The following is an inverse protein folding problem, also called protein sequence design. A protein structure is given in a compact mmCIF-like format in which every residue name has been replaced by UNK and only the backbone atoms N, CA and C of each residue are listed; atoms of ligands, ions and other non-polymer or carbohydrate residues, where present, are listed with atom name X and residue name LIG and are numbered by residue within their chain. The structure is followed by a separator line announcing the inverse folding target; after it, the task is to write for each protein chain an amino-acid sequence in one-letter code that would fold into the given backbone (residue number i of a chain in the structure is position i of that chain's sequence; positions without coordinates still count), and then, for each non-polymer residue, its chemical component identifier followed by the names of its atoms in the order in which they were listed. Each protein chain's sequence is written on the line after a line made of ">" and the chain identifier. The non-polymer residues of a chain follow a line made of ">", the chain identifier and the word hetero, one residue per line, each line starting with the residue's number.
data_IF_082628837258
#
_entry.id   IF_082628837258
#
_cell.length_a   1.000
_cell.length_b   1.000
_cell.length_c   1.000
_cell.angle_alpha   90.00
_cell.angle_beta   90.00
_cell.angle_gamma   90.00
#
_symmetry.space_group_name_H-M   'P 1'
#
loop_
_entity.id
_entity.type
_entity.pdbx_description
1 polymer ?
#
# COMPACT_ATOMS: atom_id res chain seq x y z
N UNK A 1 -67.12 -20.38 -11.58
CA UNK A 1 -66.22 -20.83 -10.92
C UNK A 1 -65.48 -19.44 -11.28
N UNK A 2 -65.38 -18.57 -10.07
CA UNK A 2 -64.96 -16.86 -10.39
C UNK A 2 -63.32 -17.10 -9.91
N UNK A 3 -62.15 -17.11 -10.84
CA UNK A 3 -60.91 -16.77 -10.20
C UNK A 3 -60.70 -15.58 -9.66
N UNK A 4 -60.19 -15.32 -9.01
CA UNK A 4 -59.91 -13.84 -8.24
C UNK A 4 -58.61 -13.60 -8.60
N UNK A 5 -58.22 -13.12 -9.68
CA UNK A 5 -57.02 -12.28 -9.83
C UNK A 5 -56.85 -11.10 -8.90
N UNK A 6 -56.10 -11.71 -7.78
CA UNK A 6 -55.48 -11.20 -6.73
C UNK A 6 -54.11 -10.41 -7.25
N UNK A 7 -54.69 -9.01 -7.24
CA UNK A 7 -53.36 -7.53 -7.81
C UNK A 7 -52.83 -8.04 -6.03
N UNK A 8 -51.58 -8.50 -6.30
CA UNK A 8 -50.28 -8.42 -5.54
C UNK A 8 -49.68 -7.04 -5.98
N UNK A 9 -50.36 -5.97 -5.35
CA UNK A 9 -50.25 -4.79 -5.56
C UNK A 9 -48.70 -4.71 -4.58
N UNK A 10 -47.49 -5.54 -5.31
CA UNK A 10 -46.13 -4.45 -4.99
C UNK A 10 -45.07 -3.57 -4.51
N UNK A 11 -46.13 -2.96 -3.51
CA UNK A 11 -45.82 -1.82 -2.77
C UNK A 11 -44.24 -1.86 -2.86
N UNK A 12 -43.81 -1.10 -3.88
CA UNK A 12 -42.51 -0.62 -4.27
C UNK A 12 -42.24 0.68 -3.54
N UNK A 13 -42.72 0.21 -2.04
CA UNK A 13 -41.81 1.41 -1.16
C UNK A 13 -40.29 1.72 -1.94
N UNK A 14 -40.60 2.64 -2.64
CA UNK A 14 -38.94 3.31 -3.22
C UNK A 14 -39.15 4.37 -2.06
N UNK A 15 -37.99 3.33 -1.08
CA UNK A 15 -37.18 3.49 0.36
C UNK A 15 -36.53 4.74 -0.84
N UNK A 16 -36.73 6.12 -0.54
CA UNK A 16 -35.74 7.25 -1.22
C UNK A 16 -34.18 6.81 -0.27
N UNK A 17 -33.37 6.04 -1.41
CA UNK A 17 -31.99 5.96 -1.08
C UNK A 17 -31.87 7.33 -0.71
N UNK A 18 -31.52 8.21 0.09
CA UNK A 18 -31.39 9.27 0.91
C UNK A 18 -30.02 9.61 -0.05
N UNK A 19 -29.95 10.56 -1.35
CA UNK A 19 -28.57 10.78 -2.20
C UNK A 19 -27.47 10.95 -1.18
N UNK A 20 -26.42 9.77 -1.15
CA UNK A 20 -25.35 9.55 -0.86
C UNK A 20 -24.53 11.23 -1.13
N UNK A 21 -24.40 12.04 0.19
CA UNK A 21 -23.46 12.83 -0.21
C UNK A 21 -22.09 12.64 -0.02
N UNK A 22 -21.60 11.97 -1.13
CA UNK A 22 -20.35 11.46 -1.25
C UNK A 22 -19.45 12.87 -0.32
N UNK A 23 -18.38 12.63 0.46
CA UNK A 23 -17.08 13.61 0.60
C UNK A 23 -17.01 13.66 -1.06
N UNK A 24 -16.21 15.30 -0.35
CA UNK A 24 -15.08 15.60 -1.39
C UNK A 24 -13.91 15.02 -1.45
N UNK A 25 -13.36 15.32 -2.80
CA UNK A 25 -11.55 14.49 -2.99
C UNK A 25 -11.07 14.78 -1.71
N UNK A 26 -9.47 13.93 -1.84
CA UNK A 26 -8.55 15.07 -0.80
C UNK A 26 -7.31 14.08 -1.07
N UNK A 27 -6.10 14.47 -0.21
CA UNK A 27 -4.90 13.82 0.18
C UNK A 27 -5.21 13.11 0.98
N UNK A 28 -4.95 12.06 1.38
CA UNK A 28 -4.45 10.96 2.30
C UNK A 28 -2.84 10.23 3.01
N UNK A 29 -2.59 10.78 3.94
CA UNK A 29 -1.60 10.24 4.57
C UNK A 29 -1.69 9.74 5.38
N UNK A 30 -0.78 8.40 5.65
CA UNK A 30 -0.31 7.63 6.33
C UNK A 30 0.85 7.22 6.74
N UNK A 31 0.83 7.47 8.31
CA UNK A 31 2.28 7.23 8.98
C UNK A 31 2.47 6.34 9.91
N UNK A 32 3.28 5.24 10.06
CA UNK A 32 3.50 4.52 11.39
C UNK A 32 4.36 5.60 12.48
N UNK A 33 3.46 6.04 13.20
CA UNK A 33 4.34 6.76 14.08
C UNK A 33 5.01 6.10 15.32
N UNK A 34 4.79 4.90 16.13
CA UNK A 34 5.08 4.21 16.68
C UNK A 34 4.52 3.06 16.98
N UNK A 35 5.66 2.01 17.30
CA UNK A 35 5.11 0.88 17.51
C UNK A 35 5.72 0.10 19.37
N UNK A 36 5.05 -0.88 19.66
CA UNK A 36 5.36 -1.28 20.86
C UNK A 36 5.11 -2.62 20.85
N UNK A 37 5.87 -3.65 22.36
CA UNK A 37 6.28 -4.79 21.99
C UNK A 37 5.66 -5.04 23.54
N UNK A 38 4.38 -5.90 23.81
CA UNK A 38 3.90 -6.16 25.35
C UNK A 38 4.27 -7.92 25.64
N UNK A 39 5.25 -8.41 25.06
CA UNK A 39 5.67 -9.62 24.85
C UNK A 39 7.00 -9.92 23.46
N UNK A 40 8.31 -10.26 24.00
CA UNK A 40 9.25 -9.96 22.37
C UNK A 40 8.90 -11.57 21.98
N UNK A 41 9.00 -12.03 21.15
CA UNK A 41 9.37 -13.70 20.00
C UNK A 41 10.50 -14.54 21.22
N UNK A 42 10.97 -15.72 20.67
CA UNK A 42 11.45 -16.12 21.32
C UNK A 42 13.12 -16.51 20.64
N UNK A 43 13.60 -15.28 20.85
CA UNK A 43 15.13 -14.91 19.93
C UNK A 43 16.09 -16.20 20.19
N UNK A 44 17.12 -16.32 18.52
CA UNK A 44 17.81 -17.28 19.10
C UNK A 44 19.04 -16.85 20.22
N UNK A 45 19.50 -18.27 21.05
CA UNK A 45 19.67 -18.03 22.02
C UNK A 45 21.12 -17.52 22.45
N UNK A 46 21.52 -17.10 21.29
CA UNK A 46 22.92 -16.85 21.21
C UNK A 46 23.04 -15.21 20.67
N UNK A 47 22.02 -14.63 20.42
CA UNK A 47 21.79 -12.96 20.12
C UNK A 47 22.41 -13.19 19.11
N UNK A 48 22.08 -13.99 18.07
CA UNK A 48 23.27 -14.22 16.24
C UNK A 48 22.99 -13.23 15.61
N UNK A 49 21.82 -12.57 15.47
CA UNK A 49 21.57 -11.70 14.32
C UNK A 49 21.48 -10.62 14.94
N UNK A 50 21.43 -10.29 16.34
CA UNK A 50 21.32 -8.79 17.16
C UNK A 50 21.11 -9.25 18.48
N UNK A 51 20.69 -8.08 19.43
CA UNK A 51 20.11 -8.29 21.20
C UNK A 51 18.77 -8.46 20.81
N UNK A 52 18.09 -9.59 21.28
CA UNK A 52 16.70 -9.41 21.53
C UNK A 52 15.78 -9.36 20.04
N UNK A 53 14.72 -9.20 19.92
CA UNK A 53 14.31 -9.02 18.79
C UNK A 53 14.67 -8.03 18.08
N UNK A 54 14.53 -8.48 16.24
CA UNK A 54 14.12 -7.33 15.22
C UNK A 54 12.99 -6.94 14.64
N UNK A 55 12.27 -6.05 13.69
CA UNK A 55 11.18 -6.30 13.69
C UNK A 55 11.49 -5.28 12.28
N UNK A 56 10.61 -5.93 11.03
CA UNK A 56 10.12 -4.54 10.69
C UNK A 56 9.01 -4.67 9.92
N UNK A 57 8.24 -3.68 8.96
CA UNK A 57 7.11 -3.71 9.04
C UNK A 57 6.39 -3.59 7.29
N UNK A 58 5.72 -4.26 7.09
CA UNK A 58 4.95 -4.58 5.67
C UNK A 58 3.72 -4.01 5.71
N UNK A 59 3.81 -3.12 4.50
CA UNK A 59 2.42 -2.47 4.44
C UNK A 59 2.11 -2.26 2.96
N UNK A 60 1.05 -3.29 2.79
CA UNK A 60 0.18 -3.41 1.43
C UNK A 60 -0.79 -2.58 1.06
N UNK A 61 -0.81 -1.66 0.23
CA UNK A 61 -1.92 -0.54 0.12
C UNK A 61 -2.62 -0.70 -1.15
N UNK A 62 -4.30 -0.74 -1.13
CA UNK A 62 -4.94 -0.37 -2.45
C UNK A 62 -5.24 0.96 -2.60
N UNK A 63 -5.88 1.82 -3.53
CA UNK A 63 -6.80 2.57 -4.10
C UNK A 63 -8.09 2.20 -4.62
N UNK A 64 -9.04 1.82 -4.26
CA UNK A 64 -9.85 1.35 -4.96
C UNK A 64 -11.12 2.72 -5.71
N UNK A 65 -11.83 2.64 -7.00
CA UNK A 65 -12.85 3.62 -7.05
C UNK A 65 -13.97 2.96 -6.93
N UNK A 66 -15.31 4.02 -7.18
CA UNK A 66 -16.45 4.07 -6.70
C UNK A 66 -17.04 2.42 -7.24
N UNK A 67 -16.55 1.85 -8.08
CA UNK A 67 -16.86 0.50 -8.53
C UNK A 67 -15.90 -0.85 -7.94
N UNK A 68 -15.23 -0.49 -7.57
CA UNK A 68 -14.65 -1.50 -6.60
C UNK A 68 -13.18 -2.03 -7.69
N UNK A 69 -13.26 -1.21 -8.53
CA UNK A 69 -12.06 -1.24 -9.48
C UNK A 69 -10.93 -0.60 -9.43
N UNK A 70 -9.64 -1.42 -8.99
CA UNK A 70 -8.08 -0.81 -8.38
C UNK A 70 -7.20 -0.12 -9.28
N UNK A 71 -7.32 1.40 -8.91
CA UNK A 71 -6.88 2.69 -9.46
C UNK A 71 -5.48 2.57 -9.05
N UNK A 72 -4.59 1.96 -7.64
CA UNK A 72 -3.28 1.86 -7.09
C UNK A 72 -3.11 0.88 -6.41
N UNK A 73 -2.34 0.02 -6.64
CA UNK A 73 -1.66 -0.90 -5.77
C UNK A 73 -0.19 -1.19 -5.18
N UNK A 74 0.11 -0.78 -4.24
CA UNK A 74 1.64 -0.72 -4.27
C UNK A 74 1.82 -1.11 -2.60
N UNK A 75 3.25 -1.46 -2.18
CA UNK A 75 3.63 -1.45 -0.66
C UNK A 75 4.54 -0.49 -0.03
N UNK A 76 4.79 -0.93 0.92
CA UNK A 76 5.38 0.09 1.76
C UNK A 76 6.49 -1.12 2.59
N UNK A 77 7.32 -1.29 2.56
CA UNK A 77 8.26 -1.94 3.67
C UNK A 77 9.31 -1.02 4.01
N UNK A 78 9.55 -1.03 5.64
CA UNK A 78 10.33 -0.24 6.59
C UNK A 78 11.87 -0.76 6.14
N UNK A 79 12.52 0.39 7.22
CA UNK A 79 13.62 -0.60 7.68
C UNK A 79 13.65 -1.16 8.72
N UNK A 80 14.67 -2.34 9.07
CA UNK A 80 14.79 -3.05 10.38
C UNK A 80 14.72 -1.94 11.64
N UNK A 81 14.21 -2.65 12.44
CA UNK A 81 14.23 -2.05 13.40
C UNK A 81 14.79 -2.88 15.00
N UNK A 82 15.98 -2.41 15.79
CA UNK A 82 16.39 -3.56 16.23
C UNK A 82 18.39 -3.31 17.19
N UNK A 83 18.94 -4.00 17.24
CA UNK A 83 20.22 -3.65 17.49
C UNK A 83 20.80 -3.38 15.99
N UNK A 84 21.70 -1.85 16.53
CA UNK A 84 22.32 -1.48 15.40
C UNK A 84 23.58 -1.25 15.40
N UNK A 85 24.49 -2.19 15.97
CA UNK A 85 25.93 -2.27 16.48
C UNK A 85 26.54 -3.61 15.27
N UNK A 86 27.74 -3.40 15.01
CA UNK A 86 28.62 -4.01 14.28
C UNK A 86 28.22 -4.31 12.75
N UNK A 87 27.93 -5.25 12.81
CA UNK A 87 27.66 -6.03 11.22
C UNK A 87 26.11 -5.44 10.85
N UNK A 88 25.33 -4.73 11.89
CA UNK A 88 23.84 -4.35 11.76
C UNK A 88 23.58 -2.70 11.37
N UNK A 89 24.74 -2.22 11.41
CA UNK A 89 24.97 -0.72 11.29
C UNK A 89 23.78 -0.21 10.54
N UNK A 90 23.88 -0.98 9.39
CA UNK A 90 22.08 -0.04 8.39
C UNK A 90 20.78 -0.25 9.34
N UNK A 91 20.66 -0.87 10.11
CA UNK A 91 19.38 -0.89 11.22
C UNK A 91 19.20 0.60 12.02
N UNK A 92 17.43 0.71 12.36
CA UNK A 92 17.34 1.70 12.83
C UNK A 92 17.68 1.37 14.82
N UNK A 93 18.60 1.91 15.33
CA UNK A 93 18.35 1.17 16.89
C UNK A 93 17.04 1.76 17.46
N UNK A 94 16.70 0.54 17.95
CA UNK A 94 15.34 0.64 18.75
C UNK A 94 15.37 -0.48 19.64
N UNK A 95 14.33 -0.17 20.51
CA UNK A 95 14.23 -0.99 21.54
C UNK A 95 15.63 -0.65 23.19
N UNK A 96 14.98 -1.32 24.13
CA UNK A 96 15.61 -1.01 25.25
C UNK A 96 16.35 -2.26 25.83
N UNK A 97 16.85 -3.31 25.15
CA UNK A 97 17.83 -4.62 25.24
C UNK A 97 19.46 -3.74 25.80
N UNK A 98 19.49 -4.59 26.23
CA UNK A 98 21.30 -4.05 26.95
C UNK A 98 22.09 -5.33 26.56
N UNK A 99 23.59 -5.21 26.17
CA UNK A 99 24.49 -6.14 26.26
C UNK A 99 24.92 -6.74 27.81
N UNK A 100 25.57 -7.43 27.51
CA UNK A 100 26.24 -8.16 29.17
C UNK A 100 26.80 -7.65 29.71
N UNK A 101 27.36 -6.25 29.53
CA UNK A 101 28.15 -5.16 29.91
C UNK A 101 27.16 -4.01 30.57
N UNK A 102 26.27 -4.15 30.17
CA UNK A 102 24.69 -3.05 30.55
C UNK A 102 24.61 -1.91 29.66
N UNK A 103 25.19 -2.31 28.23
CA UNK A 103 25.14 -0.99 27.36
C UNK A 103 24.17 -1.48 26.18
N UNK A 104 23.13 -0.17 26.32
CA UNK A 104 21.94 -0.35 25.04
C UNK A 104 22.63 -0.03 23.76
N UNK A 105 22.32 -1.35 23.24
CA UNK A 105 22.46 -1.24 21.69
C UNK A 105 21.20 -1.23 20.20
N UNK A 106 20.37 -1.40 21.22
CA UNK A 106 18.87 -1.50 20.50
C UNK A 106 18.46 -3.11 20.93
N UNK A 107 17.55 -3.51 20.16
CA UNK A 107 16.90 -4.99 20.39
C UNK A 107 15.92 -4.50 21.10
N UNK A 108 14.85 -4.82 20.89
CA UNK A 108 13.23 -4.58 21.18
C UNK A 108 12.83 -6.06 22.42
N UNK A 109 12.17 -5.50 23.11
CA UNK A 109 11.72 -5.89 24.22
C UNK A 109 10.68 -6.22 25.01
N UNK A 110 10.32 -6.63 25.34
CA UNK A 110 9.12 -7.06 26.51
C UNK A 110 8.66 -5.27 27.10
N UNK A 111 7.92 -4.70 26.83
CA UNK A 111 7.48 -3.27 27.41
C UNK A 111 7.75 -2.21 26.67
N UNK A 112 8.89 -1.68 25.70
CA UNK A 112 9.40 -1.53 24.63
C UNK A 112 8.49 -0.71 24.00
N UNK A 113 8.51 0.91 23.64
CA UNK A 113 7.73 1.60 23.05
C UNK A 113 8.85 2.75 22.16
N UNK A 114 8.39 2.11 20.50
CA UNK A 114 9.42 2.85 19.81
C UNK A 114 8.96 4.09 18.48
N UNK A 115 9.19 5.17 18.80
CA UNK A 115 8.97 6.45 18.44
C UNK A 115 9.98 6.40 16.61
N UNK A 116 8.99 6.39 15.88
CA UNK A 116 9.74 5.82 14.33
C UNK A 116 9.36 7.06 13.26
N UNK A 117 8.24 7.44 13.26
CA UNK A 117 7.48 8.41 11.72
C UNK A 117 7.84 8.00 10.58
N UNK A 118 7.38 6.91 9.66
CA UNK A 118 7.66 6.12 8.77
C UNK A 118 6.55 6.58 7.79
N UNK A 119 6.82 7.06 7.10
CA UNK A 119 5.49 7.82 5.89
C UNK A 119 5.14 6.19 5.53
N UNK A 120 3.61 6.01 5.15
CA UNK A 120 3.62 4.49 4.44
C UNK A 120 2.87 4.98 3.14
N UNK A 121 1.89 5.93 3.16
CA UNK A 121 1.55 6.16 2.10
C UNK A 121 0.73 7.85 2.04
N UNK A 122 1.25 8.44 0.93
CA UNK A 122 0.75 9.80 0.32
C UNK A 122 -0.15 10.00 -1.00
N UNK A 123 -1.53 9.63 -0.89
CA UNK A 123 -2.15 9.34 -2.28
C UNK A 123 -3.42 10.42 -2.53
N UNK A 124 -3.50 11.02 -3.58
CA UNK A 124 -4.93 11.59 -3.23
C UNK A 124 -5.98 10.55 -4.15
N UNK A 125 -7.25 10.58 -3.64
CA UNK A 125 -8.30 10.34 -3.54
C UNK A 125 -9.61 10.82 -4.11
N UNK A 126 -10.06 10.27 -5.19
CA UNK A 126 -11.56 10.88 -5.56
C UNK A 126 -13.01 10.32 -5.16
N UNK A 127 -14.14 11.24 -5.47
CA UNK A 127 -14.85 11.43 -4.79
C UNK A 127 -15.65 9.38 -4.88
N UNK A 128 -15.75 8.94 -3.52
CA UNK A 128 -16.68 8.01 -3.51
C UNK A 128 -15.10 6.63 -3.82
N UNK A 129 -13.66 7.37 -3.92
CA UNK A 129 -12.68 6.15 -3.97
C UNK A 129 -12.88 5.51 -2.38
N UNK A 130 -12.12 4.58 -2.02
CA UNK A 130 -11.85 3.86 -1.05
C UNK A 130 -10.07 3.48 -0.60
N UNK A 131 -9.69 4.12 0.17
CA UNK A 131 -8.24 3.31 0.74
C UNK A 131 -7.97 2.12 1.84
N UNK A 132 -7.56 1.25 1.03
CA UNK A 132 -7.53 0.13 1.92
C UNK A 132 -6.28 0.03 2.41
N UNK A 133 -5.51 -0.16 3.42
CA UNK A 133 -4.22 -0.71 3.96
C UNK A 133 -4.49 -2.16 4.57
N UNK A 134 -3.66 -2.90 4.10
CA UNK A 134 -2.78 -4.30 5.23
C UNK A 134 -1.74 -4.46 5.77
N UNK A 135 -1.53 -3.95 7.17
CA UNK A 135 -0.32 -3.88 7.53
C UNK A 135 -0.04 -5.32 8.42
N UNK A 136 1.82 -5.72 8.64
CA UNK A 136 2.58 -6.35 9.13
C UNK A 136 3.57 -6.69 9.72
N UNK A 137 3.66 -6.85 11.20
CA UNK A 137 5.15 -6.50 11.59
C UNK A 137 5.45 -7.97 11.70
N UNK A 138 6.78 -8.13 11.24
CA UNK A 138 7.67 -9.03 10.56
C UNK A 138 8.65 -9.15 12.37
N UNK A 139 8.75 -10.51 12.41
CA UNK A 139 10.05 -10.69 13.14
C UNK A 139 11.36 -10.82 11.91
N UNK A 140 12.79 -10.51 12.44
CA UNK A 140 13.56 -10.61 11.51
C UNK A 140 14.85 -11.70 12.11
N UNK A 141 15.28 -12.64 11.07
CA UNK A 141 16.38 -13.73 11.62
C UNK A 141 17.41 -13.06 10.79
N UNK A 142 17.37 -12.55 9.17
CA UNK A 142 17.96 -12.33 8.48
C UNK A 142 18.13 -13.85 7.58
N UNK A 143 16.65 -14.64 7.62
CA UNK A 143 16.83 -15.75 6.66
C UNK A 143 15.32 -15.45 5.75
N UNK A 144 15.25 -16.37 5.24
CA UNK A 144 14.57 -16.57 4.01
C UNK A 144 13.18 -15.56 3.39
N UNK A 145 13.55 -14.35 3.08
CA UNK A 145 13.17 -13.50 2.29
C UNK A 145 12.07 -13.84 0.93
N UNK A 146 11.98 -15.62 1.01
CA UNK A 146 11.22 -15.41 -0.31
C UNK A 146 9.66 -16.23 0.55
N UNK A 147 9.83 -16.10 1.66
CA UNK A 147 8.32 -16.17 2.16
C UNK A 147 7.72 -14.90 2.52
N UNK A 148 8.13 -13.89 3.23
CA UNK A 148 7.46 -12.83 3.03
C UNK A 148 7.20 -12.29 1.53
N UNK A 149 8.00 -11.98 0.29
CA UNK A 149 7.57 -12.15 -0.95
C UNK A 149 6.60 -12.88 -1.81
N UNK A 150 6.04 -13.74 -1.24
CA UNK A 150 5.15 -15.06 -1.51
C UNK A 150 4.36 -14.53 -0.49
N UNK A 151 4.15 -14.15 0.47
CA UNK A 151 2.97 -13.72 1.71
C UNK A 151 2.19 -12.36 0.86
N UNK A 152 3.65 -11.43 0.66
CA UNK A 152 2.96 -9.93 0.20
C UNK A 152 2.18 -9.94 -1.25
N UNK A 153 2.56 -11.17 -2.00
CA UNK A 153 2.16 -11.19 -3.52
C UNK A 153 1.12 -11.86 -3.27
N UNK A 154 0.32 -12.84 -2.32
CA UNK A 154 -0.28 -13.47 -1.93
C UNK A 154 -1.63 -12.44 -1.60
N UNK A 155 -1.32 -11.53 -0.42
CA UNK A 155 -2.22 -10.66 -0.50
C UNK A 155 -2.60 -8.90 -1.69
N UNK A 156 -1.48 -8.92 -2.24
CA UNK A 156 -1.18 -7.88 -3.41
C UNK A 156 -2.21 -8.85 -4.70
N UNK A 157 -2.61 -9.81 -4.63
CA UNK A 157 -3.29 -10.30 -5.65
C UNK A 157 -4.37 -10.33 -5.85
N UNK A 158 -5.03 -10.65 -4.20
CA UNK A 158 -6.26 -10.60 -3.52
C UNK A 158 -6.92 -8.82 -3.76
N UNK A 159 -6.32 -8.10 -4.04
CA UNK A 159 -6.61 -7.25 -4.05
C UNK A 159 -8.04 -6.45 -5.10
N UNK A 160 -8.98 -7.07 -5.92
CA UNK A 160 -9.50 -6.50 -7.56
C UNK A 160 -10.33 -7.51 -6.54
N UNK A 161 -10.86 -8.60 -5.89
CA UNK A 161 -11.79 -8.98 -5.17
C UNK A 161 -11.49 -8.57 -4.00
N UNK A 162 -11.06 -7.56 -3.50
CA UNK A 162 -11.07 -7.58 -1.74
C UNK A 162 -11.84 -5.91 -1.97
N UNK A 163 -11.42 -5.38 -3.19
CA UNK A 163 -12.02 -3.66 -3.46
C UNK A 163 -13.21 -4.47 -4.23
N UNK A 164 -14.37 -4.96 -4.42
CA UNK A 164 -15.26 -4.99 -4.95
C UNK A 164 -16.24 -5.07 -3.55
N UNK A 165 -15.66 -5.78 -2.24
CA UNK A 165 -16.45 -5.72 -1.15
C UNK A 165 -16.46 -4.75 -0.22
N UNK A 166 -15.00 -4.34 -0.05
CA UNK A 166 -14.59 -3.41 0.59
C UNK A 166 -15.49 -1.90 0.16
N UNK A 167 -15.99 -1.48 -0.77
CA UNK A 167 -16.14 -0.22 -1.27
C UNK A 167 -17.85 -0.72 -0.95
N UNK A 168 -18.74 -1.51 -1.36
CA UNK A 168 -19.78 -1.88 -0.62
C UNK A 168 -19.83 -1.55 0.82
N UNK A 169 -18.93 -2.21 1.76
CA UNK A 169 -18.60 -2.46 3.16
C UNK A 169 -18.92 -0.76 3.53
N UNK A 170 -18.04 -0.23 3.03
CA UNK A 170 -17.35 1.10 3.08
C UNK A 170 -18.59 2.28 3.91
N UNK A 171 -18.86 1.92 2.41
CA UNK A 171 -20.31 2.36 2.04
C UNK A 171 -21.44 2.14 3.16
N UNK A 172 -21.84 0.90 3.61
CA UNK A 172 -22.89 0.35 4.38
C UNK A 172 -22.57 1.15 6.41
N UNK A 173 -20.79 1.01 6.28
CA UNK A 173 -20.21 1.77 7.65
C UNK A 173 -20.86 3.17 8.25
N UNK A 174 -21.23 3.64 6.68
CA UNK A 174 -21.69 5.47 7.21
C UNK A 174 -23.43 4.95 7.62
N UNK A 175 -23.48 6.10 9.03
CA UNK A 175 -23.29 7.22 9.26
C UNK A 175 -22.56 6.63 10.71
N UNK A 176 -22.41 5.32 11.34
CA UNK A 176 -22.39 5.43 12.80
C UNK A 176 -20.69 4.98 13.08
N UNK A 177 -19.75 5.66 12.77
CA UNK A 177 -18.08 5.66 12.91
C UNK A 177 -17.87 5.30 14.14
N UNK A 178 -18.65 4.99 15.69
CA UNK A 178 -17.94 4.73 16.54
C UNK A 178 -17.69 3.55 16.65
N UNK A 179 -17.76 2.60 16.02
CA UNK A 179 -17.20 1.01 16.03
C UNK A 179 -15.99 1.22 14.68
N UNK A 180 -14.87 0.67 15.67
CA UNK A 180 -13.67 0.47 14.84
C UNK A 180 -13.74 -0.78 14.03
N UNK A 181 -15.08 -1.39 14.01
CA UNK A 181 -15.55 -2.73 13.10
C UNK A 181 -15.70 -1.90 11.68
N UNK A 182 -16.09 -0.93 11.45
CA UNK A 182 -16.63 -0.10 10.44
C UNK A 182 -15.31 -0.16 9.52
N UNK A 183 -14.10 0.36 10.12
CA UNK A 183 -12.50 0.44 9.48
C UNK A 183 -12.20 -0.17 9.26
N UNK A 184 -11.53 -1.13 10.45
CA UNK A 184 -10.90 -2.60 10.44
C UNK A 184 -11.60 -3.39 10.59
N UNK A 185 -10.63 -4.51 10.10
CA UNK A 185 -11.52 -5.78 9.90
C UNK A 185 -10.89 -7.04 9.86
N UNK A 186 -10.99 -8.15 10.34
CA UNK A 186 -10.01 -9.30 9.50
C UNK A 186 -10.01 -9.51 7.87
N UNK A 187 -9.59 -9.87 7.47
CA UNK A 187 -9.09 -9.70 5.88
C UNK A 187 -10.03 -11.23 5.59
N UNK A 188 -10.01 -12.29 6.08
CA UNK A 188 -10.66 -13.43 5.60
C UNK A 188 -11.53 -13.33 5.83
N UNK A 189 -12.96 -14.46 4.97
CA UNK A 189 -14.45 -15.05 5.29
C UNK A 189 -14.97 -13.15 4.14
N UNK A 190 -15.71 -12.36 4.89
CA UNK A 190 -16.37 -11.71 3.68
C UNK A 190 -15.34 -10.82 2.80
N UNK A 191 -13.97 -10.39 3.33
CA UNK A 191 -13.54 -9.39 2.19
C UNK A 191 -12.79 -10.61 1.22
N UNK A 192 -12.39 -11.55 1.22
CA UNK A 192 -11.74 -12.95 0.77
C UNK A 192 -10.19 -12.55 0.73
N UNK A 193 -9.60 -11.51 1.49
CA UNK A 193 -8.26 -12.37 1.85
C UNK A 193 -8.28 -13.66 1.89
N UNK A 194 -6.87 -14.87 1.45
CA UNK A 194 -6.85 -16.10 2.00
C UNK A 194 -6.25 -15.09 3.19
N UNK A 195 -6.53 -16.65 4.33
CA UNK A 195 -5.42 -16.88 5.08
C UNK A 195 -4.37 -17.37 4.47
N UNK A 196 -3.25 -16.64 4.91
CA UNK A 196 -1.69 -17.18 4.89
C UNK A 196 -1.48 -18.25 5.17
N UNK A 197 -1.95 -19.13 5.91
CA UNK A 197 -1.63 -21.08 6.25
C UNK A 197 -0.56 -21.82 5.35
N UNK A 198 -0.85 -21.46 4.22
CA UNK A 198 0.04 -22.50 3.25
C UNK A 198 1.27 -22.22 2.95
N UNK A 199 1.48 -20.51 2.55
CA UNK A 199 2.70 -19.97 2.44
C UNK A 199 3.62 -19.92 3.88
N UNK A 200 3.06 -19.69 4.83
CA UNK A 200 3.28 -19.17 6.54
C UNK A 200 3.66 -20.83 6.79
N UNK A 201 3.56 -22.20 6.21
CA UNK A 201 3.64 -23.14 7.37
C UNK A 201 4.96 -23.88 7.46
N UNK A 202 5.91 -23.18 6.76
CA UNK A 202 7.87 -23.59 7.01
C UNK A 202 7.90 -22.81 7.56
N UNK A 203 7.64 -21.20 8.22
CA UNK A 203 8.70 -20.92 9.36
C UNK A 203 7.12 -20.70 10.31
N UNK A 204 6.34 -21.99 10.45
CA UNK A 204 5.40 -22.05 11.95
C UNK A 204 6.13 -22.60 13.13
N UNK A 205 5.75 -21.78 14.42
CA UNK A 205 6.79 -22.51 15.42
C UNK A 205 8.42 -22.69 15.46
N UNK A 206 8.37 -21.64 14.49
CA UNK A 206 10.23 -21.86 14.63
C UNK A 206 10.96 -20.46 14.19
N UNK A 207 11.91 -19.79 15.09
CA UNK A 207 12.46 -18.75 14.66
C UNK A 207 12.84 -18.38 13.48
N UNK A 208 12.60 -16.96 12.99
CA UNK A 208 13.18 -17.29 11.94
C UNK A 208 12.33 -15.83 11.16
N UNK A 209 12.37 -15.41 9.58
CA UNK A 209 11.97 -13.88 8.88
C UNK A 209 10.30 -14.56 9.10
N UNK A 210 9.24 -14.35 10.13
CA UNK A 210 7.61 -15.02 9.87
C UNK A 210 6.97 -13.49 10.35
N UNK A 211 5.70 -13.26 10.06
CA UNK A 211 4.91 -12.95 10.57
C UNK A 211 4.60 -12.66 11.97
N UNK A 212 4.27 -11.55 12.59
CA UNK A 212 3.59 -11.74 14.37
C UNK A 212 2.07 -11.29 13.90
N UNK A 213 1.91 -12.56 14.88
CA UNK A 213 -0.01 -12.73 14.65
C UNK A 213 -0.19 -13.93 13.99
N UNK A 214 0.42 -14.89 13.68
CA UNK A 214 0.41 -16.27 13.44
C UNK A 214 -0.29 -17.07 14.36
N UNK A 215 -1.30 -17.71 14.31
CA UNK A 215 -1.69 -18.76 15.09
C UNK A 215 -0.56 -20.61 15.06
N UNK A 216 -1.14 -21.13 16.04
CA UNK A 216 -0.33 -22.34 16.50
C UNK A 216 -0.13 -23.11 14.67
N UNK A 217 -1.01 -23.08 14.39
CA UNK A 217 -1.28 -23.81 12.91
C UNK A 217 -0.42 -23.06 11.56
N UNK A 218 0.14 -22.36 12.38
CA UNK A 218 0.82 -20.94 11.08
C UNK A 218 -0.34 -20.28 9.73
N UNK A 219 -1.70 -20.57 10.94
CA UNK A 219 -2.53 -19.73 9.98
C UNK A 219 -2.33 -18.60 10.53
N UNK A 220 -2.05 -17.56 9.17
CA UNK A 220 -2.04 -16.02 9.64
C UNK A 220 -3.60 -15.37 9.18
N UNK A 221 -4.23 -14.40 9.48
CA UNK A 221 -5.61 -13.29 9.31
C UNK A 221 -5.13 -12.21 9.22
N UNK A 222 -5.20 -11.62 7.85
CA UNK A 222 -4.62 -10.80 7.46
C UNK A 222 -5.61 -9.23 8.41
N UNK A 223 -4.78 -7.99 9.06
CA UNK A 223 -5.72 -6.97 9.19
C UNK A 223 -6.26 -6.13 8.41
N UNK A 224 -7.37 -5.79 8.11
CA UNK A 224 -7.52 -4.84 6.97
C UNK A 224 -8.37 -3.52 7.42
N UNK A 225 -7.31 -2.04 6.63
CA UNK A 225 -7.61 -1.13 7.24
C UNK A 225 -8.40 -0.24 6.21
N UNK A 226 -9.49 0.50 6.06
CA UNK A 226 -10.51 0.53 5.20
C UNK A 226 -11.35 1.80 5.24
N UNK A 227 -11.23 3.13 4.25
CA UNK A 227 -11.62 3.93 4.59
C UNK A 227 -11.59 4.88 3.52
N UNK A 228 -12.93 5.50 3.39
CA UNK A 228 -13.08 6.44 2.11
C UNK A 228 -13.31 7.97 2.90
N UNK A 229 -13.11 8.78 2.17
CA UNK A 229 -13.39 10.32 2.29
C UNK A 229 -13.50 10.71 3.53
N UNK A 230 -14.73 10.39 3.59
CA UNK A 230 -16.04 10.43 5.00
C UNK A 230 -15.60 10.47 6.25
N UNK A 231 -15.15 9.09 6.03
CA UNK A 231 -14.77 8.29 7.48
C UNK A 231 -12.99 8.79 7.34
N UNK A 232 -12.20 8.50 6.97
CA UNK A 232 -11.15 9.43 7.24
C UNK A 232 -10.86 10.90 7.57
N UNK A 233 -11.92 11.71 7.16
CA UNK A 233 -12.12 13.33 7.56
C UNK A 233 -12.71 12.75 9.16
N UNK A 234 -12.87 11.94 9.73
CA UNK A 234 -13.69 11.70 11.06
C UNK A 234 -12.69 11.21 11.57
N UNK A 235 -12.33 9.67 11.15
CA UNK A 235 -10.85 9.18 11.71
C UNK A 235 -9.72 9.88 12.12
N UNK A 236 -9.11 10.63 11.48
CA UNK A 236 -8.29 12.16 11.65
C UNK A 236 -8.72 12.83 12.88
N UNK A 237 -9.93 12.63 13.42
CA UNK A 237 -9.98 13.60 14.15
C UNK A 237 -10.53 12.72 15.29
N UNK A 238 -10.56 11.34 15.81
CA UNK A 238 -11.11 10.57 16.39
C UNK A 238 -9.93 10.46 17.73
N UNK A 239 -9.75 10.25 18.71
CA UNK A 239 -9.09 9.59 19.50
C UNK A 239 -9.77 8.32 20.11
N UNK A 240 -8.65 7.42 19.75
CA UNK A 240 -9.21 5.95 19.95
C UNK A 240 -9.02 5.58 21.33
N UNK A 241 -9.13 5.30 22.01
CA UNK A 241 -9.51 5.02 23.52
C UNK A 241 -8.17 3.98 23.68
N UNK A 242 -8.21 4.17 24.99
CA UNK A 242 -6.63 2.67 24.94
C UNK A 242 -7.15 1.15 24.95
N UNK A 243 -6.99 0.83 23.81
CA UNK A 243 -7.10 -0.85 23.57
C UNK A 243 -5.89 -1.33 23.98
N UNK A 244 -5.93 -1.39 25.67
CA UNK A 244 -5.24 -2.33 25.99
C UNK A 244 -3.25 -1.83 25.94
N UNK A 245 -3.86 -0.66 25.90
CA UNK A 245 -1.68 0.02 25.01
C UNK A 245 -1.42 0.99 26.24
N UNK A 246 -0.56 1.42 26.54
CA UNK A 246 -0.27 2.48 27.86
C UNK A 246 -0.50 4.19 27.35
N UNK A 247 -1.29 4.84 27.68
CA UNK A 247 -1.39 5.82 28.19
C UNK A 247 -0.89 7.13 26.51
N UNK A 248 -1.11 6.21 25.23
CA UNK A 248 -1.31 7.15 24.50
C UNK A 248 -2.61 7.39 23.49
N UNK A 249 -3.11 8.56 23.72
CA UNK A 249 -4.50 9.54 23.24
C UNK A 249 -4.60 9.97 21.98
N UNK A 250 -3.36 10.19 21.20
CA UNK A 250 -3.13 10.84 20.33
C UNK A 250 -4.49 10.73 19.12
N UNK A 251 -4.98 12.38 19.18
CA UNK A 251 -5.88 11.86 17.68
C UNK A 251 -5.46 11.69 16.16
N UNK A 252 -6.06 10.79 16.01
CA UNK A 252 -6.33 9.89 14.35
C UNK A 252 -5.07 8.81 14.09
N UNK A 253 -4.93 8.68 15.55
CA UNK A 253 -3.72 7.06 15.41
C UNK A 253 -4.62 5.89 15.76
N UNK A 254 -4.92 5.37 14.72
CA UNK A 254 -5.47 3.94 14.71
C UNK A 254 -4.48 3.01 15.11
N UNK A 255 -5.18 2.01 16.31
CA UNK A 255 -4.21 1.23 16.73
C UNK A 255 -4.50 -0.56 16.45
N UNK A 256 -3.59 -0.80 15.79
CA UNK A 256 -3.33 -2.20 15.02
C UNK A 256 -2.36 -3.36 16.35
N UNK A 257 -2.99 -4.30 16.68
CA UNK A 257 -2.22 -4.80 17.76
C UNK A 257 -2.76 -6.43 17.07
N UNK A 258 -1.22 -7.59 17.47
CA UNK A 258 -1.14 -8.90 16.97
C UNK A 258 -0.61 -9.20 18.26
N UNK A 259 -1.75 -10.60 18.98
CA UNK A 259 -1.38 -11.20 20.21
C UNK A 259 -1.79 -12.41 19.53
N UNK A 260 -0.04 -12.94 19.53
CA UNK A 260 -0.09 -14.34 19.12
C UNK A 260 -0.95 -15.98 20.32
N UNK A 261 -0.32 -14.76 21.51
CA UNK A 261 -1.27 -15.88 22.43
C UNK A 261 -2.95 -16.18 22.91
N UNK A 262 -3.14 -14.87 22.72
CA UNK A 262 -4.79 -14.69 21.75
C UNK A 262 -5.45 -15.79 20.79
N UNK A 263 -4.43 -16.10 20.26
CA UNK A 263 -4.44 -17.07 19.16
C UNK A 263 -3.52 -18.42 19.49
N UNK A 264 -3.84 -18.53 20.79
CA UNK A 264 -2.70 -19.69 20.98
C UNK A 264 -1.75 -20.35 20.82
N UNK A 265 -0.79 -19.49 20.37
CA UNK A 265 0.36 -19.59 20.05
C UNK A 265 1.12 -19.34 21.35
N UNK A 266 1.68 -20.14 22.42
CA UNK A 266 2.49 -20.24 23.29
C UNK A 266 4.05 -20.40 23.42
N UNK A 267 4.27 -20.63 21.91
CA UNK A 267 6.20 -20.82 22.02
C UNK A 267 6.29 -20.34 20.89
N UNK A 268 7.70 -19.45 20.79
CA UNK A 268 8.68 -18.88 19.90
C UNK A 268 7.18 -17.85 19.16
N UNK A 269 6.35 -17.05 20.38
CA UNK A 269 5.76 -15.93 19.74
C UNK A 269 5.71 -14.63 20.78
N UNK A 270 5.56 -13.78 19.75
CA UNK A 270 5.46 -12.49 20.01
C UNK A 270 3.97 -11.71 20.20
N UNK A 271 3.73 -10.88 21.13
CA UNK A 271 2.51 -9.98 21.02
C UNK A 271 3.01 -8.24 20.75
N UNK A 272 2.86 -7.80 19.59
CA UNK A 272 3.47 -6.39 19.16
C UNK A 272 2.02 -5.33 18.79
N UNK A 273 2.18 -3.84 18.51
CA UNK A 273 1.38 -3.26 17.70
C UNK A 273 1.69 -2.65 17.53
N UNK A 274 0.87 -1.85 16.88
CA UNK A 274 1.76 -0.24 16.26
C UNK A 274 0.50 0.83 15.56
N UNK A 275 0.66 2.41 15.97
CA UNK A 275 -0.23 3.36 15.67
C UNK A 275 0.38 4.07 14.48
N UNK A 276 -1.01 3.77 13.44
CA UNK A 276 -1.00 4.61 12.17
C UNK A 276 -1.86 6.00 12.28
N UNK A 277 -0.99 6.58 12.32
CA UNK A 277 -1.31 8.06 12.10
C UNK A 277 -1.96 8.58 10.91
N UNK A 278 -3.22 8.69 10.97
CA UNK A 278 -4.22 9.23 9.25
C UNK A 278 -4.42 10.30 9.48
N UNK A 279 -4.23 11.54 8.46
CA UNK A 279 -4.39 12.84 7.95
C UNK A 279 -5.04 12.70 6.63
N UNK A 280 -6.01 13.56 6.75
CA UNK A 280 -6.79 13.80 5.59
C UNK A 280 -6.98 15.30 4.96
N UNK A 281 -6.40 15.77 3.97
CA UNK A 281 -6.66 17.22 3.58
C UNK A 281 -7.76 17.38 2.40
N UNK A 282 -9.22 17.92 3.00
CA UNK A 282 -10.09 17.86 2.28
C UNK A 282 -9.68 18.77 0.79
N UNK A 283 -9.63 18.44 -0.34
CA UNK A 283 -9.73 19.43 -1.46
C UNK A 283 -10.92 20.28 -1.46
N UNK A 284 -10.32 21.73 -1.51
CA UNK A 284 -11.05 22.98 -1.75
C UNK A 284 -11.55 23.06 -3.23
N UNK A 285 -12.96 22.95 -3.16
CA UNK A 285 -13.25 23.58 -4.87
C UNK A 285 -12.05 24.30 -5.65
N UNK A 286 -11.60 23.77 -6.33
CA UNK A 286 -11.11 25.26 -7.56
C UNK A 286 -12.84 26.60 -7.28
N UNK A 287 -12.18 27.97 -6.62
CA UNK A 287 -12.81 28.77 -6.66
C UNK A 287 -13.51 29.48 -7.83
N UNK A 288 -15.04 29.35 -7.68
CA UNK A 288 -15.36 29.49 -9.13
C UNK A 288 -15.32 30.11 -9.99
N UNK A 289 -15.11 30.07 -11.40
CA UNK A 289 -13.87 30.67 -12.09
C UNK A 289 -14.96 31.72 -12.41
N UNK A 290 -13.70 33.41 -11.81
CA UNK A 290 -14.22 34.28 -11.54
C UNK A 290 -15.37 35.12 -12.80
N UNK A 291 -16.43 35.19 -12.20
CA UNK A 291 -17.44 35.73 -13.59
C UNK A 291 -17.16 36.33 -14.34
N UNK A 292 -16.84 36.02 -15.58
CA UNK A 292 -16.06 36.99 -17.00
C UNK A 292 -17.00 38.24 -16.19
N UNK A 293 -16.09 39.04 -16.62
CA UNK A 293 -16.50 40.49 -16.27
C UNK A 293 -18.07 40.70 -17.52
N UNK A 294 -18.92 40.62 -17.10
CA UNK A 294 -20.71 40.91 -17.05
C UNK A 294 -19.93 41.97 -18.83
N UNK A 295 -20.35 41.01 -20.15
CA UNK A 295 -19.47 41.83 -21.25
C UNK A 295 -21.30 42.59 -21.97
N UNK A 296 -20.88 44.02 -21.84
CA UNK A 296 -21.87 44.79 -22.28
C UNK A 296 -21.42 44.64 -23.88
N UNK A 297 -22.83 44.39 -24.51
CA UNK A 297 -22.92 44.05 -25.72
C UNK A 297 -22.24 44.87 -26.54
N UNK A 298 -20.67 45.55 -26.53
CA UNK A 298 -20.15 45.98 -27.70
C UNK A 298 -20.51 45.66 -29.34
N UNK A 299 -21.17 46.27 -30.32
CA UNK A 299 -21.35 45.42 -31.34
C UNK A 299 -20.17 45.34 -32.02
N UNK A 300 -19.60 44.66 -32.33
CA UNK A 300 -17.84 44.81 -33.15
C UNK A 300 -17.82 43.27 -34.34
N UNK A 301 -17.48 43.51 -35.10
CA UNK A 301 -17.29 42.52 -36.24
C UNK A 301 -16.80 41.68 -36.27
N UNK A 302 -17.13 40.43 -36.58
CA UNK A 302 -16.33 38.75 -37.01
C UNK A 302 -14.79 38.76 -37.03
N UNK A 303 -14.05 39.03 -36.11
CA UNK A 303 -12.54 38.47 -35.84
C UNK A 303 -12.34 36.82 -36.23
N UNK A 304 -12.09 36.13 -36.95
CA UNK A 304 -11.37 34.68 -36.41
C UNK A 304 -10.31 34.78 -35.96
N UNK A 305 -10.51 34.05 -34.31
CA UNK A 305 -9.32 34.41 -33.60
C UNK A 305 -8.92 32.10 -33.56
N UNK A 306 -7.69 32.42 -34.34
CA UNK A 306 -6.83 30.98 -34.43
C UNK A 306 -6.96 30.47 -32.68
N UNK A 307 -7.49 29.58 -32.36
CA UNK A 307 -7.73 28.85 -30.79
C UNK A 307 -6.02 28.01 -30.97
N UNK A 308 -5.20 28.76 -30.11
CA UNK A 308 -4.27 27.77 -29.94
C UNK A 308 -4.24 26.65 -28.70
N UNK A 309 -3.80 25.02 -29.25
CA UNK A 309 -4.00 24.24 -28.85
C UNK A 309 -3.77 24.04 -27.32
N UNK A 310 -4.95 23.38 -26.69
CA UNK A 310 -4.70 22.87 -25.91
C UNK A 310 -3.70 21.48 -25.54
N UNK A 311 -2.38 21.52 -24.99
CA UNK A 311 -1.83 20.79 -24.74
C UNK A 311 -2.37 18.87 -25.04
N UNK A 312 -2.08 18.55 -26.07
CA UNK A 312 -2.25 17.44 -26.07
C UNK A 312 -1.40 16.11 -24.82
N UNK A 313 -2.20 15.69 -24.65
CA UNK A 313 -1.59 14.72 -23.49
C UNK A 313 -0.39 14.00 -23.97
N UNK A 314 0.44 13.56 -23.66
CA UNK A 314 2.05 13.36 -24.09
C UNK A 314 1.56 11.93 -24.16
N UNK A 315 1.51 11.50 -25.70
CA UNK A 315 1.30 9.84 -25.46
C UNK A 315 2.31 9.18 -24.86
N UNK A 316 2.39 8.10 -23.74
CA UNK A 316 3.40 7.46 -23.13
C UNK A 316 3.81 6.57 -24.30
N UNK A 317 3.09 6.21 -25.54
CA UNK A 317 3.35 5.43 -26.43
C UNK A 317 4.82 6.14 -27.14
N UNK A 318 6.17 5.00 -28.00
CA UNK A 318 7.02 5.60 -28.28
C UNK A 318 8.21 5.22 -28.14
N UNK A 319 9.69 5.34 -28.42
CA UNK A 319 10.66 4.75 -28.47
C UNK A 319 11.54 5.77 -27.01
N UNK A 320 11.70 4.95 -26.10
CA UNK A 320 12.53 5.28 -25.25
C UNK A 320 13.73 4.59 -25.34
N UNK A 321 14.80 5.51 -24.84
CA UNK A 321 16.21 5.41 -24.83
C UNK A 321 17.06 6.30 -23.92
N UNK A 322 17.78 5.40 -23.06
CA UNK A 322 19.02 5.66 -21.86
C UNK A 322 19.92 4.88 -21.26
N UNK A 323 19.62 4.60 -20.17
CA UNK A 323 20.83 3.60 -19.57
C UNK A 323 20.33 3.02 -18.08
N UNK A 324 20.72 2.11 -17.80
CA UNK A 324 20.41 1.35 -16.76
C UNK A 324 21.52 0.90 -15.47
N UNK A 325 21.43 0.58 -14.73
CA UNK A 325 22.83 -0.19 -13.71
C UNK A 325 22.58 -0.52 -12.62
N UNK A 326 23.26 -0.85 -11.70
CA UNK A 326 22.96 -2.06 -10.36
C UNK A 326 22.76 -1.17 -9.07
N UNK A 327 22.22 -1.53 -7.94
CA UNK A 327 21.98 -1.01 -7.03
C UNK A 327 21.28 0.71 -7.49
N UNK A 328 21.66 1.53 -6.31
CA UNK A 328 21.78 2.78 -7.10
C UNK A 328 21.71 3.75 -7.81
N UNK A 329 22.49 2.93 -9.46
CA UNK A 329 23.37 3.71 -10.01
C UNK A 329 22.07 3.25 -11.27
N UNK A 330 21.93 4.14 -12.36
CA UNK A 330 21.45 4.17 -13.51
C UNK A 330 22.14 4.28 -14.88
N UNK A 331 23.34 4.09 -14.65
CA UNK A 331 24.88 3.52 -15.50
C UNK A 331 25.52 2.56 -15.03
N UNK A 332 26.21 1.97 -16.65
CA UNK A 332 26.77 2.45 -17.66
C UNK A 332 25.72 1.92 -18.88
N UNK A 333 25.19 1.19 -18.53
CA UNK A 333 24.61 0.14 -19.60
C UNK A 333 23.70 0.94 -20.82
N UNK A 334 23.59 0.42 -22.02
CA UNK A 334 22.76 0.88 -22.82
C UNK A 334 21.01 0.25 -22.45
N UNK A 335 20.29 0.88 -22.74
CA UNK A 335 18.58 0.57 -22.37
C UNK A 335 17.84 1.23 -23.25
N UNK A 336 16.44 0.39 -23.64
CA UNK A 336 16.04 0.96 -24.53
C UNK A 336 14.79 0.10 -24.81
N UNK A 337 13.17 0.67 -24.92
CA UNK A 337 12.14 -0.04 -25.29
C UNK A 337 11.62 0.83 -26.24
N UNK A 338 10.26 0.17 -26.38
CA UNK A 338 9.15 1.07 -27.51
C UNK A 338 8.02 0.15 -26.63
N UNK A 339 7.41 1.28 -26.72
CA UNK A 339 5.87 1.27 -25.93
C UNK A 339 4.98 1.09 -27.13
N UNK A 340 3.74 0.10 -27.04
CA UNK A 340 2.64 0.06 -28.01
C UNK A 340 1.40 0.58 -27.38
N UNK A 341 0.56 1.16 -28.26
CA UNK A 341 -1.22 1.55 -27.76
C UNK A 341 -1.64 0.52 -27.36
N UNK A 342 -1.33 -0.69 -28.00
CA UNK A 342 -1.71 -2.01 -27.26
C UNK A 342 -1.25 -2.39 -25.99
N UNK A 343 -0.48 -1.47 -25.52
CA UNK A 343 -0.24 -2.34 -24.29
C UNK A 343 0.83 -3.14 -24.17
N UNK A 344 1.98 -3.45 -25.04
CA UNK A 344 2.90 -4.37 -25.23
C UNK A 344 3.87 -3.47 -24.99
N UNK A 345 4.92 -3.76 -24.43
CA UNK A 345 6.30 -3.31 -24.55
C UNK A 345 7.62 -4.52 -25.16
N UNK A 346 7.85 -3.81 -25.72
CA UNK A 346 9.18 -4.49 -26.23
C UNK A 346 10.80 -4.09 -25.97
N UNK A 347 11.67 -4.39 -25.31
CA UNK A 347 13.06 -4.15 -25.27
C UNK A 347 14.05 -4.23 -26.38
N UNK A 348 14.75 -3.37 -26.39
CA UNK A 348 15.74 -3.53 -27.91
C UNK A 348 17.01 -3.05 -27.13
N UNK A 349 17.91 -3.53 -28.25
CA UNK A 349 19.31 -3.65 -28.19
C UNK A 349 19.78 -2.48 -28.62
N UNK A 350 21.27 -1.85 -29.13
CA UNK A 350 21.58 -1.14 -29.38
C UNK A 350 21.67 -0.90 -30.97
N UNK A 351 21.28 -1.89 -31.37
CA UNK A 351 20.77 -1.92 -33.17
C UNK A 351 19.39 -1.84 -33.28
N UNK A 352 18.89 -1.59 -32.24
CA UNK A 352 16.97 -1.69 -32.37
C UNK A 352 16.44 -2.99 -32.60
N UNK A 353 17.32 -4.24 -32.32
CA UNK A 353 16.20 -5.31 -32.51
C UNK A 353 15.51 -5.84 -31.23
N UNK A 354 14.57 -6.60 -31.31
CA UNK A 354 13.63 -7.00 -30.05
C UNK A 354 14.77 -7.97 -29.17
N UNK A 355 14.77 -7.79 -28.18
CA UNK A 355 15.58 -8.92 -27.29
C UNK A 355 14.64 -9.48 -25.49
N UNK A 356 13.80 -8.24 -25.45
CA UNK A 356 12.55 -9.25 -24.99
C UNK A 356 11.39 -8.65 -24.83
N UNK A 357 10.50 -9.06 -24.60
CA UNK A 357 8.81 -8.86 -24.81
C UNK A 357 7.49 -8.59 -23.74
N UNK A 358 6.78 -7.83 -23.63
CA UNK A 358 5.79 -8.07 -22.23
C UNK A 358 5.06 -7.26 -22.76
N UNK A 359 4.29 -6.97 -21.69
CA UNK A 359 3.19 -6.02 -21.33
C UNK A 359 3.11 -4.69 -20.21
N UNK A 360 2.64 -3.56 -20.60
CA UNK A 360 2.72 -2.59 -19.61
C UNK A 360 1.34 -1.57 -18.98
N UNK A 361 1.41 -1.05 -18.01
CA UNK A 361 0.41 -0.39 -17.65
C UNK A 361 0.68 1.41 -17.22
N UNK A 362 0.17 2.51 -17.42
CA UNK A 362 0.70 3.52 -17.45
C UNK A 362 -0.28 4.66 -17.20
N UNK A 363 -0.39 5.01 -16.10
CA UNK A 363 -1.23 5.32 -14.75
C UNK A 363 -0.72 6.12 -14.16
N UNK A 364 -1.55 7.83 -13.83
CA UNK A 364 -0.83 9.04 -13.32
C UNK A 364 0.84 9.03 -13.16
N UNK A 365 1.13 9.03 -14.38
CA UNK A 365 2.59 9.16 -15.00
C UNK A 365 3.31 8.25 -13.88
N UNK A 366 3.07 7.00 -13.93
CA UNK A 366 3.51 5.99 -13.41
C UNK A 366 3.36 4.93 -14.76
N UNK A 367 5.14 4.63 -15.24
CA UNK A 367 5.26 3.36 -15.72
C UNK A 367 5.21 2.10 -14.86
N UNK A 368 4.35 0.89 -15.47
CA UNK A 368 5.04 -0.49 -14.70
C UNK A 368 5.20 -1.48 -16.12
N UNK A 369 5.82 -2.21 -16.13
CA UNK A 369 6.19 -3.47 -16.70
C UNK A 369 6.86 -4.72 -16.73
N UNK A 370 5.83 -6.25 -16.87
CA UNK A 370 6.54 -6.64 -16.98
C UNK A 370 7.04 -7.68 -18.51
N UNK A 371 8.40 -8.17 -18.25
CA UNK A 371 8.67 -8.88 -20.07
C UNK A 371 9.63 -9.87 -19.79
N UNK A 372 9.83 -10.69 -20.47
CA UNK A 372 10.65 -12.25 -20.82
C UNK A 372 11.82 -11.90 -22.23
N UNK A 373 13.10 -12.20 -21.34
CA UNK A 373 13.75 -12.03 -22.06
C UNK A 373 13.63 -13.62 -23.32
N UNK A 374 14.29 -13.82 -25.01
CA UNK A 374 13.94 -14.90 -25.67
C UNK A 374 14.78 -15.63 -24.87
N UNK A 375 16.18 -15.62 -24.03
CA UNK A 375 16.52 -16.68 -23.21
C UNK A 375 15.81 -17.23 -21.82
N UNK A 376 14.43 -16.84 -21.75
CA UNK A 376 13.61 -17.42 -20.49
C UNK A 376 13.96 -16.51 -19.28
N UNK A 377 14.89 -15.28 -19.20
CA UNK A 377 14.35 -14.93 -18.01
C UNK A 377 13.57 -13.62 -18.07
N UNK A 378 13.15 -13.54 -16.82
CA UNK A 378 11.93 -13.00 -16.61
C UNK A 378 12.03 -11.30 -15.39
N UNK A 379 11.85 -9.89 -15.77
CA UNK A 379 11.88 -9.24 -15.14
C UNK A 379 10.79 -7.97 -15.06
N UNK A 380 10.53 -7.58 -13.75
CA UNK A 380 10.02 -5.70 -13.59
C UNK A 380 10.53 -4.78 -13.77
N UNK A 381 9.74 -3.51 -14.09
CA UNK A 381 10.52 -2.00 -13.89
C UNK A 381 9.07 -1.17 -13.57
N UNK A 382 9.65 -0.23 -12.44
CA UNK A 382 8.32 0.52 -12.21
C UNK A 382 9.24 2.06 -12.54
N UNK A 383 8.78 3.06 -12.84
CA UNK A 383 9.42 4.39 -13.37
C UNK A 383 8.32 5.68 -13.56
N UNK A 384 8.77 6.81 -13.12
CA UNK A 384 7.63 7.94 -13.18
C UNK A 384 8.37 9.06 -14.36
N UNK A 385 7.22 9.48 -15.55
CA UNK A 385 7.60 10.20 -16.39
C UNK A 385 7.61 11.53 -15.64
N UNK A 386 8.46 12.53 -15.89
CA UNK A 386 8.76 14.09 -15.59
C UNK A 386 9.67 14.51 -17.09
N UNK A 387 9.05 15.70 -17.84
CA UNK A 387 9.62 16.19 -18.98
C UNK A 387 10.18 15.13 -19.58
N UNK A 388 9.48 14.56 -20.43
CA UNK A 388 9.99 13.95 -21.45
C UNK A 388 10.92 12.44 -20.88
N UNK A 389 11.09 12.23 -19.20
CA UNK A 389 12.21 11.84 -19.06
C UNK A 389 11.06 10.36 -17.85
N UNK A 390 11.74 9.21 -18.80
CA UNK A 390 11.00 8.16 -17.36
C UNK A 390 12.05 7.67 -16.73
N UNK A 391 12.51 7.81 -15.54
CA UNK A 391 13.00 7.20 -14.31
C UNK A 391 12.37 6.40 -13.39
N UNK A 392 13.24 5.25 -13.03
CA UNK A 392 12.80 3.85 -12.38
C UNK A 392 13.59 2.75 -11.81
N UNK A 393 12.96 1.70 -11.29
CA UNK A 393 13.97 0.96 -10.65
C UNK A 393 13.56 -0.31 -11.66
N UNK A 394 13.93 -1.41 -11.41
CA UNK A 394 13.97 -3.00 -12.22
C UNK A 394 14.63 -3.70 -11.12
N UNK A 395 13.71 -4.76 -11.31
CA UNK A 395 14.04 -6.44 -10.60
C UNK A 395 13.34 -7.22 -11.07
N UNK A 396 13.98 -7.99 -10.45
CA UNK A 396 13.73 -10.12 -11.21
C UNK A 396 12.38 -10.66 -11.10
N UNK A 397 11.83 -11.23 -11.94
CA UNK A 397 10.97 -11.38 -12.06
C UNK A 397 9.95 -10.59 -11.84
N UNK A 398 8.99 -10.62 -11.24
CA UNK A 398 7.84 -9.41 -10.21
C UNK A 398 8.19 -8.40 -9.56
N UNK A 399 9.64 -8.60 -8.94
CA UNK A 399 9.55 -7.22 -8.49
C UNK A 399 10.32 -6.74 -9.20
N UNK A 400 9.68 -4.94 -8.83
CA UNK A 400 10.34 -4.06 -9.77
C UNK A 400 11.71 -3.32 -9.22
N UNK A 401 12.01 -3.96 -7.60
CA UNK A 401 13.30 -3.46 -6.83
C UNK A 401 14.58 -4.45 -6.83
N UNK A 402 15.41 -3.93 -6.46
CA UNK A 402 16.78 -5.38 -6.16
C UNK A 402 17.42 -4.74 -6.79
N UNK A 403 17.03 -5.07 -8.26
CA UNK A 403 18.15 -5.08 -9.38
C UNK A 403 19.02 -3.71 -9.80
N UNK A 404 17.97 -2.63 -10.06
CA UNK A 404 18.97 -1.46 -10.15
C UNK A 404 18.22 -0.20 -10.49
N UNK A 405 18.52 0.96 -10.90
CA UNK A 405 17.81 2.29 -11.53
C UNK A 405 18.58 2.13 -12.89
N UNK A 406 17.13 3.20 -13.70
CA UNK A 406 17.34 2.98 -15.00
C UNK A 406 16.77 4.59 -15.18
N UNK A 407 17.06 5.54 -16.57
CA UNK A 407 16.79 6.35 -17.28
C UNK A 407 16.61 6.56 -18.39
N UNK A 408 15.83 6.93 -19.08
CA UNK A 408 15.23 6.94 -20.81
C UNK A 408 14.86 8.15 -20.97
N UNK A 409 15.04 8.24 -21.93
CA UNK A 409 14.21 9.91 -23.07
C UNK A 409 13.94 9.65 -23.85
N UNK A 410 12.43 9.92 -23.90
CA UNK A 410 11.80 9.74 -25.30
C UNK A 410 11.93 10.01 -26.75
N UNK A 411 12.54 9.48 -27.75
CA UNK A 411 13.08 9.66 -29.01
C UNK A 411 11.62 10.26 -29.48
#
# INVERSE_FOLDING_TARGET
>A
MKLLFSFLAFLITSSSFGQWNFSSPGRVKVTLVRFFCTKETSDDIFDGDGKKDEVFFSFMYTVAGINGNTKLSSKTITGVFGDATGSFSSRTSAGSATDILGNNRGGIKTDDVVSCNVPILDVTIGVGDVVSLVPSIWEWDNNNFNVQTSFEESIMSAFPQMNTKIVEHVRYCFPTVDDQSCFRRNGTGYLGLPECSGILQSVSNRPGNRPIGMSTNGGYVPIVISMGAELLEKVAGMQFSNIGMRGHTDVGNIPVVFNEEGLGNTRDHGNYGMYLKVEFIKSTPPPPPTQSPKMTKQPVGTKTLNQTNLNAATSITGKWTGTYGSGESATPSFYSFQLNADGSIQLLNESGNVIASGTYSFTNNVLTANYKYTSGSEFSLSGTLQNNTLSGTWGSYKSVSGGGRWVTNKN
#
